data_IF_503477939116
#
_entry.id   IF_503477939116
#
_cell.length_a   1.000
_cell.length_b   1.000
_cell.length_c   1.000
_cell.angle_alpha   90.00
_cell.angle_beta   90.00
_cell.angle_gamma   90.00
#
_symmetry.space_group_name_H-M   'P 1'
#
loop_
_entity.id
_entity.type
_entity.pdbx_description
1 polymer ?
#
# COMPACT_ATOMS: atom_id res chain seq x y z
N UNK A 1 4.06 -6.27 -11.34
CA UNK A 1 4.32 -4.61 -10.27
C UNK A 1 4.89 -5.06 -8.64
N UNK A 2 5.37 -4.24 -8.27
CA UNK A 2 6.01 -4.54 -6.57
C UNK A 2 4.96 -3.61 -5.78
N UNK A 3 4.06 -3.85 -5.32
CA UNK A 3 3.53 -3.58 -4.01
C UNK A 3 3.89 -3.91 -2.67
N UNK A 4 3.34 -2.77 -2.32
CA UNK A 4 4.03 -2.49 -0.48
C UNK A 4 2.79 -2.20 0.30
N UNK A 5 2.75 -2.46 1.34
CA UNK A 5 1.74 -1.94 2.45
C UNK A 5 2.69 -1.58 4.04
N UNK A 6 2.50 -0.27 3.90
CA UNK A 6 3.57 -0.02 4.94
C UNK A 6 2.96 0.62 5.87
N UNK A 7 2.67 -0.24 6.87
CA UNK A 7 2.11 0.54 8.83
C UNK A 7 3.29 0.65 9.63
N UNK A 8 2.85 1.52 10.79
CA UNK A 8 3.63 2.14 11.58
C UNK A 8 5.00 1.41 11.83
N UNK A 9 4.71 0.44 12.31
CA UNK A 9 5.62 -1.10 12.97
C UNK A 9 6.11 -2.26 11.99
N UNK A 10 4.43 -2.34 10.88
CA UNK A 10 5.19 -3.73 10.11
C UNK A 10 4.88 -3.42 8.52
N UNK A 11 5.80 -3.78 7.70
CA UNK A 11 5.59 -3.46 6.27
C UNK A 11 5.63 -4.68 5.36
N UNK A 12 5.17 -4.78 4.64
CA UNK A 12 4.47 -6.17 3.46
C UNK A 12 4.48 -5.43 2.44
N UNK A 13 5.23 -6.43 1.71
CA UNK A 13 5.96 -6.67 0.17
C UNK A 13 5.37 -7.81 -0.17
N UNK A 14 4.78 -7.69 -1.83
CA UNK A 14 4.99 -8.65 -2.73
C UNK A 14 4.76 -8.18 -4.33
N UNK A 15 4.72 -9.44 -4.90
CA UNK A 15 4.36 -8.93 -6.66
C UNK A 15 3.44 -9.25 -7.01
N UNK A 16 2.63 -8.38 -7.79
CA UNK A 16 1.43 -8.36 -8.60
C UNK A 16 1.69 -8.45 -9.92
N UNK A 17 1.07 -9.82 -10.50
CA UNK A 17 0.82 -9.80 -11.93
C UNK A 17 -0.18 -9.28 -12.51
N UNK A 18 -1.19 -9.31 -11.73
CA UNK A 18 -2.69 -8.44 -12.33
C UNK A 18 -3.10 -8.39 -11.12
N UNK A 19 -4.44 -8.00 -11.62
CA UNK A 19 -5.35 -7.26 -10.81
C UNK A 19 -6.03 -8.36 -9.66
N UNK A 20 -5.57 -8.48 -7.93
CA UNK A 20 -5.98 -9.59 -7.58
C UNK A 20 -4.78 -10.87 -7.46
N UNK A 21 -4.24 -10.47 -8.22
CA UNK A 21 -3.26 -12.16 -8.01
C UNK A 21 -1.88 -11.66 -7.44
N UNK A 22 -1.55 -11.80 -6.15
CA UNK A 22 -0.71 -11.42 -5.49
C UNK A 22 -0.17 -12.67 -5.10
N UNK A 23 1.53 -12.52 -5.23
CA UNK A 23 2.25 -14.10 -5.05
C UNK A 23 2.60 -13.97 -3.75
N UNK A 24 3.82 -14.39 -3.44
CA UNK A 24 4.20 -14.26 -2.04
C UNK A 24 4.47 -13.36 -0.84
N UNK A 25 4.26 -13.26 0.04
CA UNK A 25 4.22 -11.68 1.17
C UNK A 25 5.50 -11.84 1.48
N UNK A 26 6.37 -10.57 1.85
CA UNK A 26 7.19 -10.95 2.71
C UNK A 26 6.78 -9.75 3.93
N UNK A 27 7.37 -9.96 4.95
CA UNK A 27 7.07 -9.11 6.38
C UNK A 27 8.12 -8.25 6.42
N UNK A 28 8.77 -7.41 6.94
CA UNK A 28 9.53 -6.75 7.51
C UNK A 28 9.05 -5.86 8.73
N UNK A 29 9.63 -5.69 9.75
CA UNK A 29 9.90 -4.51 10.75
C UNK A 29 10.14 -3.09 10.07
N UNK A 30 9.09 -2.17 10.00
CA UNK A 30 9.29 -0.67 9.61
C UNK A 30 10.09 -0.18 10.51
N UNK A 31 10.93 0.88 10.10
CA UNK A 31 11.88 1.40 10.45
C UNK A 31 13.28 0.82 11.02
N UNK A 32 13.59 0.01 10.65
CA UNK A 32 14.73 -1.07 11.18
C UNK A 32 15.90 -0.72 10.61
N UNK A 33 15.91 -0.53 9.28
CA UNK A 33 16.97 -0.39 8.16
C UNK A 33 16.34 1.00 7.21
N UNK A 34 17.10 1.37 6.52
CA UNK A 34 16.50 2.87 6.02
C UNK A 34 15.50 2.08 4.53
N UNK A 35 14.71 2.90 4.07
CA UNK A 35 13.56 2.99 3.32
C UNK A 35 14.11 1.64 2.26
N UNK A 36 15.07 2.53 1.14
CA UNK A 36 15.64 1.64 -0.04
C UNK A 36 15.97 0.12 -0.06
N UNK A 37 16.63 -0.24 1.65
CA UNK A 37 17.39 -1.13 1.64
C UNK A 37 16.73 -2.19 1.75
N UNK A 38 15.30 -1.83 2.65
CA UNK A 38 14.61 -2.44 3.06
C UNK A 38 13.55 -2.93 1.89
N UNK A 39 13.47 -2.33 0.72
CA UNK A 39 13.21 -2.50 -0.72
C UNK A 39 13.72 -3.54 -1.11
N UNK A 40 15.19 -3.28 -1.30
CA UNK A 40 15.84 -3.91 -1.83
C UNK A 40 16.02 -5.57 -1.27
N UNK A 41 16.26 -5.70 -0.04
CA UNK A 41 15.97 -6.99 0.90
C UNK A 41 14.34 -8.01 0.20
N UNK A 42 13.42 -7.31 0.04
CA UNK A 42 12.35 -7.38 -0.02
C UNK A 42 12.04 -8.06 -1.36
N UNK A 43 13.17 -7.49 -2.38
CA UNK A 43 13.09 -7.74 -3.82
C UNK A 43 13.39 -8.47 -4.22
N UNK A 44 15.23 -8.76 -3.44
CA UNK A 44 15.70 -10.42 -2.76
C UNK A 44 15.38 -11.57 -2.58
N UNK A 45 14.05 -11.16 -1.76
CA UNK A 45 13.56 -12.48 -0.81
C UNK A 45 12.58 -12.81 -1.75
N UNK A 46 11.58 -11.67 -2.54
CA UNK A 46 10.94 -12.24 -3.72
C UNK A 46 11.02 -12.98 -5.06
N UNK A 47 12.64 -13.19 -4.85
CA UNK A 47 13.44 -13.42 -6.00
C UNK A 47 13.20 -13.01 -7.16
N UNK A 48 13.36 -11.51 -7.37
CA UNK A 48 13.79 -10.31 -8.36
C UNK A 48 14.10 -9.14 -8.19
N UNK A 49 15.35 -8.98 -8.51
CA UNK A 49 16.18 -7.63 -8.69
C UNK A 49 16.11 -6.99 -9.39
N UNK A 50 15.49 -7.11 -10.54
CA UNK A 50 14.96 -6.30 -11.95
C UNK A 50 14.26 -6.00 -12.58
N UNK A 51 13.07 -6.96 -11.97
CA UNK A 51 11.85 -7.56 -13.41
C UNK A 51 10.19 -6.42 -13.06
N UNK A 52 10.23 -5.65 -11.80
CA UNK A 52 9.48 -4.96 -11.40
C UNK A 52 9.37 -3.81 -12.16
N UNK A 53 8.60 -3.46 -13.11
CA UNK A 53 8.61 -2.26 -14.15
C UNK A 53 7.80 -0.85 -13.34
N UNK A 54 7.36 -1.51 -12.27
CA UNK A 54 6.33 -0.37 -11.41
C UNK A 54 6.35 -0.63 -10.20
N UNK A 55 6.03 0.30 -9.12
CA UNK A 55 6.06 -0.28 -8.03
C UNK A 55 4.64 1.05 -7.23
N UNK A 56 4.03 0.26 -5.93
CA UNK A 56 3.07 1.07 -5.95
C UNK A 56 3.31 0.71 -3.97
N UNK A 57 2.96 2.36 -3.04
CA UNK A 57 3.56 1.79 -1.93
C UNK A 57 1.62 2.53 -1.13
N UNK A 58 1.48 1.78 -0.61
CA UNK A 58 0.26 2.02 0.54
C UNK A 58 0.90 2.23 1.68
N UNK A 59 0.53 3.83 2.17
CA UNK A 59 1.66 4.21 3.69
C UNK A 59 0.61 4.97 4.55
N UNK A 60 0.77 4.46 5.99
CA UNK A 60 0.06 4.53 6.72
C UNK A 60 0.49 6.34 7.29
N UNK A 61 0.21 6.99 6.41
CA UNK A 61 0.68 8.38 6.90
C UNK A 61 -0.03 9.59 5.70
N UNK A 62 0.09 11.09 5.57
CA UNK A 62 -0.21 12.06 4.72
C UNK A 62 0.60 11.90 3.88
N UNK A 63 -0.25 11.47 2.81
CA UNK A 63 0.39 11.83 1.23
C UNK A 63 0.14 12.91 0.12
N UNK A 64 1.29 13.57 -0.36
CA UNK A 64 0.70 14.81 -0.98
C UNK A 64 2.51 14.72 -1.88
N UNK A 65 1.37 15.33 -3.18
CA UNK A 65 2.55 15.34 -4.60
C UNK A 65 3.38 13.82 -4.62
N UNK A 66 2.86 12.63 -4.04
CA UNK A 66 3.91 11.25 -3.99
C UNK A 66 4.48 11.35 -3.06
N UNK A 67 4.63 12.23 -2.54
CA UNK A 67 5.50 12.45 -1.01
C UNK A 67 4.84 11.76 0.29
N UNK A 68 5.16 11.38 0.90
CA UNK A 68 4.93 10.71 2.38
C UNK A 68 6.06 11.10 3.64
N UNK A 69 5.84 10.97 5.26
CA UNK A 69 6.62 11.00 6.01
C UNK A 69 6.19 10.17 7.07
N UNK A 70 6.89 8.85 6.94
CA UNK A 70 6.48 8.05 8.80
C UNK A 70 7.55 8.43 9.81
N UNK A 71 7.29 9.65 10.41
CA UNK A 71 7.92 10.30 11.37
C UNK A 71 8.42 9.24 12.88
N UNK A 72 7.41 8.05 12.65
CA UNK A 72 7.50 7.04 13.65
C UNK A 72 8.19 6.18 13.14
N UNK A 73 9.02 5.97 12.23
CA UNK A 73 9.95 5.21 11.40
C UNK A 73 11.28 5.57 10.43
N UNK A 74 11.04 7.09 10.59
CA UNK A 74 11.96 7.72 9.82
C UNK A 74 12.17 7.70 8.91
N UNK A 75 10.87 7.02 8.14
CA UNK A 75 11.30 7.12 6.60
C UNK A 75 10.12 8.12 5.76
N UNK A 76 11.23 8.56 4.94
CA UNK A 76 10.30 9.42 3.60
C UNK A 76 10.40 8.92 2.21
N UNK A 77 9.38 8.88 1.84
CA UNK A 77 8.91 8.34 0.07
C UNK A 77 9.19 10.06 -0.30
N UNK A 78 9.79 9.72 -1.03
CA UNK A 78 9.52 10.33 -2.65
C UNK A 78 8.91 9.35 -3.67
N UNK A 79 7.99 9.81 -4.51
CA UNK A 79 7.80 8.57 -5.46
C UNK A 79 9.14 8.48 -6.92
N UNK A 80 9.51 9.81 -6.88
CA UNK A 80 10.46 10.20 -8.19
C UNK A 80 11.73 9.94 -7.49
N UNK A 81 12.44 9.99 -6.58
CA UNK A 81 13.34 9.51 -5.96
C UNK A 81 13.13 7.63 -5.67
N UNK A 82 12.54 7.25 -5.43
CA UNK A 82 11.98 5.92 -5.22
C UNK A 82 12.22 5.51 -6.63
N UNK A 83 11.89 5.70 -7.65
CA UNK A 83 11.65 5.27 -9.40
C UNK A 83 12.79 5.26 -9.82
N UNK A 84 13.78 6.70 -9.54
CA UNK A 84 15.20 7.06 -9.61
C UNK A 84 16.25 5.34 -9.01
N UNK A 85 16.16 5.88 -7.81
CA UNK A 85 16.81 4.86 -7.14
C UNK A 85 17.18 3.11 -7.36
N UNK A 86 15.70 2.75 -7.24
CA UNK A 86 15.40 1.28 -7.96
C UNK A 86 15.14 0.99 -9.22
N UNK A 87 15.39 1.97 -9.85
CA UNK A 87 14.88 1.91 -11.55
C UNK A 87 13.60 1.47 -12.02
N UNK A 88 12.63 1.52 -11.09
CA UNK A 88 11.18 1.47 -11.57
C UNK A 88 10.63 2.81 -12.62
N UNK A 89 10.12 2.30 -13.59
CA UNK A 89 9.39 3.08 -14.52
C UNK A 89 8.15 4.06 -14.04
N UNK A 90 7.84 3.63 -13.10
CA UNK A 90 6.66 4.38 -12.21
C UNK A 90 6.69 3.80 -10.77
N UNK A 91 6.14 4.86 -10.25
CA UNK A 91 6.48 4.53 -8.45
C UNK A 91 4.85 4.89 -7.87
N UNK A 92 4.03 5.16 -7.87
CA UNK A 92 2.48 5.52 -6.88
C UNK A 92 2.78 5.23 -5.16
N UNK A 93 3.54 6.46 -4.91
CA UNK A 93 2.64 6.59 -2.98
C UNK A 93 1.18 7.12 -2.60
N UNK A 94 0.80 6.59 -2.32
CA UNK A 94 -0.56 6.88 -1.89
C UNK A 94 -0.99 6.62 -0.25
N UNK A 95 -2.18 6.97 0.58
CA UNK A 95 -2.59 6.65 1.52
C UNK A 95 -3.26 5.43 1.93
N UNK A 96 -2.91 5.04 3.21
CA UNK A 96 -3.12 2.98 3.48
C UNK A 96 -5.04 3.30 2.99
N UNK A 97 -5.83 4.21 3.38
CA UNK A 97 -7.23 4.24 3.52
C UNK A 97 -7.59 4.94 2.37
N UNK A 98 -6.90 5.66 1.39
CA UNK A 98 -7.45 5.64 0.20
C UNK A 98 -7.15 5.07 -1.02
N UNK A 99 -6.21 3.90 -0.41
CA UNK A 99 -6.06 2.04 -1.16
C UNK A 99 -7.48 1.30 -0.94
N UNK A 100 -7.71 1.32 0.14
CA UNK A 100 -8.62 0.53 0.82
C UNK A 100 -10.02 1.25 -0.30
N UNK A 101 -10.43 2.26 -0.02
CA UNK A 101 -11.40 3.01 -0.57
C UNK A 101 -11.81 2.91 -2.06
N UNK A 102 -10.48 3.13 -2.91
CA UNK A 102 -9.76 2.44 -4.38
C UNK A 102 -10.30 1.32 -4.17
N UNK A 103 -10.06 0.18 -3.76
CA UNK A 103 -10.62 -0.94 -3.35
C UNK A 103 -12.12 -1.82 -3.28
N UNK A 104 -12.70 -0.58 -2.42
CA UNK A 104 -14.43 -1.20 -1.95
C UNK A 104 -14.96 -1.46 -3.05
N UNK A 105 -15.26 -0.57 -4.84
CA UNK A 105 -15.73 -1.50 -5.82
C UNK A 105 -15.40 -2.40 -6.45
N UNK A 106 -14.33 -3.10 -5.73
CA UNK A 106 -13.86 -4.54 -6.08
C UNK A 106 -13.78 -5.86 -5.46
N UNK A 107 -14.63 -5.10 -4.25
CA UNK A 107 -14.82 -6.14 -3.12
C UNK A 107 -15.91 -7.03 -3.81
N UNK A 108 -15.81 -8.53 -4.15
CA UNK A 108 -17.19 -9.31 -3.47
C UNK A 108 -17.60 -9.97 -2.63
N UNK A 109 -18.77 -9.87 -2.47
CA UNK A 109 -19.60 -10.77 -1.21
C UNK A 109 -18.64 -11.69 -0.07
N UNK A 110 -17.34 -12.03 -1.20
CA UNK A 110 -16.86 -12.89 -0.22
C UNK A 110 -15.83 -12.39 0.47
N UNK A 111 -15.79 -11.41 0.36
CA UNK A 111 -14.46 -9.98 1.30
C UNK A 111 -15.10 -9.26 2.00
N UNK A 112 -16.45 -9.75 2.58
CA UNK A 112 -17.41 -8.50 2.86
C UNK A 112 -18.61 -9.14 3.59
N UNK A 113 -18.52 -8.64 5.12
CA UNK A 113 -19.56 -9.13 5.97
C UNK A 113 -20.79 -7.99 6.10
N UNK A 114 -22.11 -8.22 5.76
CA UNK A 114 -23.10 -7.14 6.05
C UNK A 114 -23.36 -7.10 7.42
N UNK A 115 -23.45 -6.48 8.30
CA UNK A 115 -23.78 -5.97 9.29
C UNK A 115 -25.50 -4.86 9.14
N UNK A 116 -26.37 -4.88 9.38
CA UNK A 116 -27.72 -4.09 9.52
C UNK A 116 -28.20 -4.05 8.55
N UNK A 117 -29.30 -3.56 8.17
CA UNK A 117 -30.21 -3.84 7.30
C UNK A 117 -29.70 -2.64 6.27
N UNK A 118 -30.45 -2.92 4.86
CA UNK A 118 -30.20 -1.87 3.82
C UNK A 118 -29.97 -2.41 2.58
N UNK A 119 -29.96 -2.04 1.79
CA UNK A 119 -29.60 -2.11 0.25
C UNK A 119 -28.26 -1.62 0.02
N UNK A 120 -27.30 -2.07 -0.59
CA UNK A 120 -26.19 -1.53 -0.92
C UNK A 120 -26.60 -0.94 -2.74
N UNK A 121 -26.47 0.59 -2.79
CA UNK A 121 -26.41 1.25 -4.06
C UNK A 121 -24.70 1.82 -4.53
N UNK A 122 -24.38 0.99 -5.05
CA UNK A 122 -22.80 0.89 -5.61
C UNK A 122 -23.05 2.06 -6.54
N UNK A 123 -23.29 3.03 -6.78
CA UNK A 123 -23.55 4.42 -7.47
C UNK A 123 -22.98 5.27 -6.34
N UNK A 124 -23.31 5.15 -5.27
CA UNK A 124 -23.23 6.16 -3.69
C UNK A 124 -21.84 6.10 -3.70
N UNK A 125 -21.45 7.62 -3.17
CA UNK A 125 -20.09 7.46 -2.37
C UNK A 125 -19.77 6.25 -1.16
N UNK A 126 -19.15 5.69 -1.19
CA UNK A 126 -18.61 4.63 0.04
C UNK A 126 -17.29 5.17 0.95
N UNK A 127 -18.42 5.03 1.88
CA UNK A 127 -17.25 5.66 3.47
C UNK A 127 -16.31 4.28 3.78
N UNK A 128 -14.97 4.39 3.50
CA UNK A 128 -14.14 3.96 4.87
C UNK A 128 -13.93 4.06 6.06
N UNK A 129 -14.17 3.53 7.26
CA UNK A 129 -13.63 3.44 8.77
C UNK A 129 -12.91 2.53 8.89
N UNK A 130 -11.94 2.71 9.65
CA UNK A 130 -10.89 2.06 10.20
C UNK A 130 -10.19 2.51 11.80
N UNK A 131 -10.97 2.00 12.47
CA UNK A 131 -10.49 2.01 13.94
C UNK A 131 -9.39 1.37 14.44
N UNK A 132 -7.68 2.07 14.57
CA UNK A 132 -6.37 1.65 14.77
C UNK A 132 -5.63 2.31 15.72
N UNK A 133 -4.44 2.95 16.02
CA UNK A 133 -4.23 3.53 16.42
C UNK A 133 -4.44 4.85 16.76
N UNK A 134 -5.07 5.08 15.16
CA UNK A 134 -5.90 6.38 15.23
C UNK A 134 -6.81 5.91 14.46
N UNK A 135 -7.78 6.88 14.11
CA UNK A 135 -8.95 6.74 13.54
C UNK A 135 -8.83 6.87 11.57
N UNK A 136 -8.97 5.62 10.75
CA UNK A 136 -8.37 6.21 9.41
C UNK A 136 -9.87 6.46 8.73
N UNK A 137 -9.98 6.99 8.00
CA UNK A 137 -10.79 7.43 6.69
C UNK A 137 -10.88 7.84 5.55
N UNK A 138 -11.39 7.20 4.71
CA UNK A 138 -11.73 7.53 3.08
C UNK A 138 -12.67 7.58 2.52
N UNK A 139 -13.12 8.45 1.53
CA UNK A 139 -13.93 8.01 0.90
C UNK A 139 -14.12 7.84 -0.77
N UNK A 140 -14.78 6.76 -1.74
CA UNK A 140 -14.41 6.45 -2.77
C UNK A 140 -15.45 7.05 -3.41
#
# INVERSE_FOLDING_TARGET
>A
MFIADIGGTRSRFALASQPGDIGDIVESPTGTKPLIATIEDALTALGTSASAHAAAFAVAGAVQDGCADLTNAGWSFDAAEIAAMMRFQRVTVINDFQTIAAALPLLGTDGTTKIGGGKLDIAAPMLVLGPGTGLGVAVS
#
